data_IF_538285723352
#
_entry.id   IF_538285723352
#
_cell.length_a   1.000
_cell.length_b   1.000
_cell.length_c   1.000
_cell.angle_alpha   90.00
_cell.angle_beta   90.00
_cell.angle_gamma   90.00
#
_symmetry.space_group_name_H-M   'P 1'
#
loop_
_entity.id
_entity.type
_entity.pdbx_description
1 polymer ?
#
# COMPACT_ATOMS: atom_id res chain seq x y z
N UNK A 1 19.70 69.73 49.34
CA UNK A 1 20.69 69.12 48.42
C UNK A 1 19.78 68.54 47.66
N UNK A 2 20.14 68.91 46.32
CA UNK A 2 19.67 68.21 44.79
C UNK A 2 20.45 66.84 44.63
N UNK A 3 20.34 66.16 44.74
CA UNK A 3 21.11 65.34 43.88
C UNK A 3 20.52 64.01 42.72
N UNK A 4 20.18 64.54 41.63
CA UNK A 4 19.54 63.83 40.56
C UNK A 4 20.49 63.08 39.92
N UNK A 5 20.01 61.41 40.00
CA UNK A 5 21.18 60.42 39.50
C UNK A 5 19.90 59.45 38.56
N UNK A 6 19.87 59.88 37.85
CA UNK A 6 19.79 58.67 35.63
C UNK A 6 18.51 57.55 36.22
N UNK A 7 17.96 57.81 35.16
CA UNK A 7 16.42 57.02 34.79
C UNK A 7 17.37 55.89 34.35
N UNK A 8 16.06 54.63 34.85
CA UNK A 8 16.96 53.26 33.95
C UNK A 8 15.75 52.86 34.00
N UNK A 9 15.22 52.34 32.25
CA UNK A 9 14.31 51.48 31.71
C UNK A 9 13.78 50.39 32.28
N UNK A 10 12.47 50.51 33.02
CA UNK A 10 12.17 49.08 33.64
C UNK A 10 11.81 48.50 32.39
N UNK A 11 12.35 47.30 32.39
CA UNK A 11 11.69 45.98 31.47
C UNK A 11 10.85 45.11 32.09
N UNK A 12 9.78 44.92 31.55
CA UNK A 12 8.69 43.74 32.22
C UNK A 12 9.25 42.25 31.94
N UNK A 13 9.40 42.59 33.88
CA UNK A 13 9.76 40.93 34.08
C UNK A 13 8.50 40.28 33.72
N UNK A 14 8.63 39.36 32.65
CA UNK A 14 7.42 38.64 32.83
C UNK A 14 7.85 37.10 33.98
N UNK A 15 7.17 36.69 35.03
CA UNK A 15 7.14 35.48 35.46
C UNK A 15 7.23 34.77 34.63
N UNK A 16 8.15 34.01 34.37
CA UNK A 16 8.27 32.61 34.19
C UNK A 16 7.68 31.88 34.78
N UNK A 17 6.01 31.32 34.93
CA UNK A 17 5.70 30.00 35.72
C UNK A 17 6.23 29.03 34.72
N UNK A 18 6.93 28.07 35.64
CA UNK A 18 7.54 26.88 35.12
C UNK A 18 6.26 25.67 34.97
N UNK A 19 5.52 25.53 33.89
CA UNK A 19 4.29 24.55 33.97
C UNK A 19 5.42 23.79 33.42
N UNK A 20 5.92 22.74 34.27
CA UNK A 20 6.09 21.27 34.28
C UNK A 20 4.26 20.43 33.92
N UNK A 21 4.43 20.53 32.66
CA UNK A 21 3.91 19.11 32.14
C UNK A 21 4.42 17.85 31.75
N UNK A 22 3.99 16.78 32.41
CA UNK A 22 5.30 15.60 32.06
C UNK A 22 4.47 15.33 30.82
N UNK A 23 5.71 15.88 29.74
CA UNK A 23 5.53 15.74 28.49
C UNK A 23 5.89 14.17 28.03
N UNK A 24 4.63 13.76 28.07
CA UNK A 24 4.91 12.34 27.62
C UNK A 24 5.66 12.13 25.82
N UNK A 25 6.67 11.61 25.88
CA UNK A 25 7.37 11.50 24.87
C UNK A 25 6.93 11.79 23.30
N UNK A 26 6.72 12.96 22.69
CA UNK A 26 6.51 13.13 21.18
C UNK A 26 7.45 12.62 20.69
N UNK A 27 7.04 11.15 20.30
CA UNK A 27 8.03 10.16 19.16
C UNK A 27 7.83 11.07 17.85
N UNK A 28 9.17 10.96 17.30
CA UNK A 28 8.82 11.98 16.10
C UNK A 28 8.16 10.69 15.60
N UNK A 29 7.41 10.87 14.79
CA UNK A 29 6.55 9.60 13.96
C UNK A 29 7.39 9.01 12.80
N UNK A 30 7.34 8.04 12.86
CA UNK A 30 8.34 6.82 12.55
C UNK A 30 8.28 6.66 11.01
N UNK A 31 8.84 6.98 9.88
CA UNK A 31 9.05 6.37 8.90
C UNK A 31 8.65 4.65 8.76
N UNK A 32 7.28 4.71 8.54
CA UNK A 32 7.09 3.39 8.04
C UNK A 32 7.15 2.39 7.02
N UNK A 33 8.43 2.23 6.52
CA UNK A 33 9.14 1.64 5.42
C UNK A 33 8.05 0.17 4.85
N UNK A 34 6.81 0.36 4.14
CA UNK A 34 6.25 -0.57 3.52
C UNK A 34 6.54 -1.85 2.13
N UNK A 35 6.89 -2.78 2.43
CA UNK A 35 7.57 -3.77 1.24
C UNK A 35 6.30 -4.33 -0.21
N UNK A 36 6.37 -4.57 -1.29
CA UNK A 36 5.56 -4.54 -1.86
C UNK A 36 5.95 -6.00 -2.53
N UNK A 37 5.33 -6.80 -2.16
CA UNK A 37 5.92 -8.68 -2.53
C UNK A 37 4.91 -8.78 -3.47
N UNK A 38 5.31 -9.33 -4.92
CA UNK A 38 4.57 -9.84 -5.45
C UNK A 38 3.80 -10.99 -6.01
N UNK A 39 2.72 -11.48 -5.54
CA UNK A 39 2.24 -13.13 -5.33
C UNK A 39 1.76 -13.05 -6.90
N UNK A 40 2.77 -13.97 -7.44
CA UNK A 40 1.96 -14.37 -8.83
C UNK A 40 1.87 -15.98 -9.06
N UNK A 41 1.04 -16.29 -9.88
CA UNK A 41 0.64 -17.68 -10.56
C UNK A 41 0.92 -17.54 -12.20
N UNK A 42 1.15 -18.30 -13.10
CA UNK A 42 0.86 -18.72 -14.42
C UNK A 42 0.10 -20.05 -14.36
N UNK A 43 -0.89 -19.55 -15.84
CA UNK A 43 -1.65 -20.52 -16.17
C UNK A 43 -1.50 -20.66 -17.78
N UNK A 44 -1.14 -21.56 -18.06
CA UNK A 44 -1.38 -22.09 -19.66
C UNK A 44 -2.52 -23.01 -20.03
N UNK A 45 -2.98 -23.00 -21.51
CA UNK A 45 -4.13 -23.14 -22.11
C UNK A 45 -3.56 -23.59 -23.65
N UNK A 46 -4.03 -24.89 -24.22
CA UNK A 46 -3.75 -25.20 -25.32
C UNK A 46 -5.26 -25.39 -25.99
N UNK A 47 -5.47 -25.48 -27.34
CA UNK A 47 -6.46 -25.76 -27.93
C UNK A 47 -6.79 -25.62 -29.65
N UNK A 48 -7.52 -25.93 -29.95
CA UNK A 48 -8.45 -24.93 -31.11
C UNK A 48 -8.89 -23.60 -30.85
N UNK A 49 -8.73 -22.95 -31.64
CA UNK A 49 -9.72 -21.77 -31.50
C UNK A 49 -11.21 -22.08 -31.86
N UNK A 50 -11.43 -21.41 -31.02
CA UNK A 50 -13.56 -21.54 -31.52
C UNK A 50 -13.65 -20.33 -32.82
N UNK A 51 -12.73 -19.52 -33.09
CA UNK A 51 -13.14 -18.87 -34.43
C UNK A 51 -12.54 -19.41 -35.67
N UNK A 52 -11.12 -19.58 -35.92
CA UNK A 52 -10.84 -20.52 -36.93
C UNK A 52 -10.10 -21.79 -36.73
N UNK A 53 -10.30 -22.63 -35.65
CA UNK A 53 -10.14 -23.87 -35.60
C UNK A 53 -8.56 -23.97 -35.80
N UNK A 54 -7.72 -22.80 -36.32
CA UNK A 54 -6.01 -23.42 -35.98
C UNK A 54 -5.83 -23.81 -34.21
N UNK A 55 -4.59 -24.60 -34.33
CA UNK A 55 -3.85 -25.19 -32.82
C UNK A 55 -3.25 -23.96 -32.87
N UNK A 56 -3.84 -23.85 -31.40
CA UNK A 56 -3.02 -22.56 -30.55
C UNK A 56 -2.35 -22.97 -29.29
N UNK A 57 -1.11 -22.10 -28.64
CA UNK A 57 -1.35 -22.32 -26.84
C UNK A 57 -1.43 -20.72 -26.42
N UNK A 58 -1.98 -20.15 -25.39
CA UNK A 58 -1.57 -19.30 -24.85
C UNK A 58 -1.32 -19.26 -23.45
N UNK A 59 -0.30 -18.45 -22.41
CA UNK A 59 -0.04 -18.08 -21.03
C UNK A 59 0.23 -16.48 -21.00
N UNK A 60 -0.74 -16.55 -19.53
CA UNK A 60 -0.70 -15.52 -19.04
C UNK A 60 -0.41 -15.63 -17.32
N UNK A 61 -0.02 -14.34 -16.77
CA UNK A 61 0.70 -14.24 -15.98
C UNK A 61 -0.66 -13.65 -14.66
N UNK A 62 -0.59 -14.26 -13.59
CA UNK A 62 -2.42 -13.54 -12.82
C UNK A 62 -0.95 -13.57 -11.03
N UNK A 63 -1.28 -12.17 -11.25
CA UNK A 63 -0.37 -11.30 -10.24
C UNK A 63 -0.94 -10.46 -8.93
N UNK A 64 -0.72 -10.60 -8.06
CA UNK A 64 -1.21 -9.20 -6.87
C UNK A 64 -0.27 -9.08 -6.20
N UNK A 65 -0.47 -8.04 -5.39
CA UNK A 65 0.96 -7.45 -4.17
C UNK A 65 0.35 -7.54 -3.12
N UNK A 66 1.29 -7.80 -2.07
CA UNK A 66 1.03 -8.34 -0.53
C UNK A 66 1.07 -6.73 -0.30
N UNK A 67 0.55 -5.98 -0.11
CA UNK A 67 0.80 -4.70 0.47
C UNK A 67 -0.36 -4.15 1.49
N UNK A 68 -0.42 -3.20 1.74
CA UNK A 68 -1.40 -2.80 3.51
C UNK A 68 -2.52 -2.22 2.78
N UNK A 69 -2.52 -1.93 1.26
CA UNK A 69 -3.98 -1.12 0.12
C UNK A 69 -4.47 -2.00 -0.27
N UNK A 70 -4.07 -3.53 -0.45
CA UNK A 70 -4.67 -4.80 -0.96
C UNK A 70 -5.56 -5.12 0.29
N UNK A 71 -7.16 -4.98 -0.13
CA UNK A 71 -7.85 -4.85 1.37
C UNK A 71 -9.06 -6.08 0.99
N UNK A 72 -9.64 -6.66 1.60
CA UNK A 72 -10.67 -7.25 1.38
C UNK A 72 -12.02 -6.23 1.61
N UNK A 73 -13.07 -6.90 1.49
CA UNK A 73 -14.50 -5.83 1.24
C UNK A 73 -14.56 -5.53 3.00
N UNK A 74 -14.23 -6.34 4.04
CA UNK A 74 -13.89 -5.46 5.49
C UNK A 74 -12.96 -4.57 5.78
N UNK A 75 -12.20 -4.23 5.00
CA UNK A 75 -11.35 -3.29 5.01
C UNK A 75 -10.13 -4.31 5.98
N UNK A 76 -10.20 -5.08 6.02
CA UNK A 76 -8.91 -6.24 6.53
C UNK A 76 -7.87 -6.43 5.34
N UNK A 77 -6.34 -5.73 5.38
CA UNK A 77 -5.69 -6.08 4.06
C UNK A 77 -5.15 -7.93 4.13
N UNK A 78 -5.94 -8.17 2.90
CA UNK A 78 -5.36 -9.46 2.36
C UNK A 78 -3.86 -10.01 2.83
N UNK A 79 -4.18 -11.36 3.52
CA UNK A 79 -2.92 -12.30 3.28
C UNK A 79 -2.17 -12.98 2.32
N UNK A 80 -1.17 -13.28 2.10
CA UNK A 80 -0.70 -13.92 0.68
C UNK A 80 -1.64 -14.96 0.73
N UNK A 81 -2.33 -16.10 1.43
CA UNK A 81 -3.15 -17.15 1.51
C UNK A 81 -4.36 -16.61 0.42
N UNK A 82 -4.81 -15.66 1.17
CA UNK A 82 -5.98 -15.56 0.03
C UNK A 82 -5.63 -14.92 -0.77
N UNK A 83 -4.96 -13.50 -1.46
CA UNK A 83 -4.40 -13.41 -2.94
C UNK A 83 -3.80 -14.62 -3.68
N UNK A 84 -3.18 -16.01 -2.85
CA UNK A 84 -2.80 -17.05 -3.78
C UNK A 84 -4.41 -17.62 -4.44
N UNK A 85 -4.94 -17.94 -3.62
CA UNK A 85 -6.65 -18.46 -3.40
C UNK A 85 -7.29 -17.55 -4.74
N UNK A 86 -6.98 -15.93 -4.44
CA UNK A 86 -7.68 -15.23 -5.35
C UNK A 86 -6.87 -15.42 -7.03
N UNK A 87 -6.11 -15.66 -7.33
CA UNK A 87 -5.12 -15.34 -8.86
C UNK A 87 -5.39 -17.03 -8.91
N UNK A 88 -5.40 -17.85 -8.02
CA UNK A 88 -5.84 -19.15 -8.94
C UNK A 88 -7.51 -19.07 -9.26
N UNK A 89 -8.44 -18.69 -8.66
CA UNK A 89 -9.31 -19.23 -9.18
C UNK A 89 -9.92 -18.38 -10.25
N UNK A 90 -9.00 -16.69 -10.59
CA UNK A 90 -8.64 -16.47 -11.86
C UNK A 90 -8.09 -16.77 -12.85
N UNK A 91 -7.25 -17.95 -12.30
CA UNK A 91 -6.13 -18.75 -13.69
C UNK A 91 -7.19 -19.89 -14.27
N UNK A 92 -7.94 -20.39 -13.51
CA UNK A 92 -8.65 -21.68 -13.30
C UNK A 92 -9.93 -20.99 -14.16
N UNK A 93 -10.77 -19.51 -13.81
CA UNK A 93 -11.78 -19.08 -15.32
C UNK A 93 -11.10 -19.19 -15.72
N UNK A 94 -9.92 -18.15 -16.33
CA UNK A 94 -9.31 -18.22 -16.80
C UNK A 94 -9.07 -19.40 -18.15
N UNK A 95 -8.43 -20.59 -17.89
CA UNK A 95 -8.27 -21.61 -18.17
C UNK A 95 -9.74 -22.46 -18.82
N UNK A 96 -10.59 -22.45 -18.46
CA UNK A 96 -12.41 -22.57 -19.03
C UNK A 96 -12.43 -21.77 -20.31
N UNK A 97 -12.51 -20.37 -19.98
CA UNK A 97 -12.70 -19.80 -21.49
C UNK A 97 -12.09 -20.10 -22.65
N UNK A 98 -13.04 -20.30 -23.87
CA UNK A 98 -11.81 -21.16 -25.09
C UNK A 98 -10.81 -20.10 -25.23
N UNK A 99 -10.10 -20.93 -26.26
CA UNK A 99 -8.95 -20.33 -26.41
C UNK A 99 -8.81 -19.55 -27.59
N UNK A 100 -8.11 -18.29 -27.79
CA UNK A 100 -8.49 -17.34 -29.39
C UNK A 100 -7.04 -17.49 -29.37
N UNK A 101 -6.62 -17.18 -30.68
CA UNK A 101 -5.65 -17.00 -31.16
C UNK A 101 -4.98 -15.38 -31.32
N UNK A 102 -4.18 -14.69 -31.22
CA UNK A 102 -3.81 -13.21 -31.16
C UNK A 102 -4.40 -12.56 -32.35
N UNK A 103 -5.01 -13.17 -33.22
CA UNK A 103 -5.23 -12.68 -34.58
C UNK A 103 -6.76 -12.60 -34.83
N UNK A 104 -7.64 -13.73 -33.56
CA UNK A 104 -8.65 -13.92 -33.46
C UNK A 104 -9.64 -13.33 -31.98
N UNK A 105 -8.74 -12.37 -31.66
CA UNK A 105 -9.06 -11.95 -30.56
C UNK A 105 -9.47 -10.38 -30.64
#
# INVERSE_FOLDING_TARGET
MKKLIKAASGGLFYARQRVTTEGKAMGWGGITTTRFDEVSTFAEKSGKCDVCGKACKRREKFYQTLNPFNKNPDGSVKTHQEIRKEIELKAIEWKLKPVRHAKCE
#
